data_IF_582232558290
#
_entry.id   IF_582232558290
#
_cell.length_a   1.000
_cell.length_b   1.000
_cell.length_c   1.000
_cell.angle_alpha   90.00
_cell.angle_beta   90.00
_cell.angle_gamma   90.00
#
_symmetry.space_group_name_H-M   'P 1'
#
loop_
_entity.id
_entity.type
_entity.pdbx_description
1 polymer ?
#
# COMPACT_ATOMS: atom_id res chain seq x y z
N UNK A 1 -9.16 3.67 17.62
CA UNK A 1 -9.15 3.65 15.98
C UNK A 1 -10.28 2.90 15.26
N UNK A 2 -11.14 3.47 14.50
CA UNK A 2 -11.86 2.94 13.99
C UNK A 2 -11.70 1.29 13.34
N UNK A 3 -12.12 0.19 13.43
CA UNK A 3 -11.90 -1.16 12.37
C UNK A 3 -12.78 -0.89 11.14
N UNK A 4 -11.99 -0.51 10.39
CA UNK A 4 -12.75 -0.60 8.65
C UNK A 4 -12.32 -1.99 8.21
N UNK A 5 -13.54 -2.22 7.66
CA UNK A 5 -13.95 -3.43 6.98
C UNK A 5 -12.62 -3.84 6.21
N UNK A 6 -12.07 -3.05 5.85
CA UNK A 6 -10.32 -3.35 4.90
C UNK A 6 -9.52 -4.02 6.17
N UNK A 7 -9.69 -3.69 7.56
CA UNK A 7 -8.67 -4.12 8.43
C UNK A 7 -9.01 -5.46 9.15
N UNK A 8 -10.13 -5.72 8.97
CA UNK A 8 -10.80 -6.83 9.63
C UNK A 8 -10.96 -7.76 8.45
N UNK A 9 -10.63 -7.72 7.13
CA UNK A 9 -11.17 -8.51 6.15
C UNK A 9 -9.59 -9.33 5.89
N UNK A 10 -10.26 -10.76 5.61
CA UNK A 10 -8.79 -11.74 4.96
C UNK A 10 -8.20 -11.49 3.60
N UNK A 11 -9.40 -10.73 3.15
CA UNK A 11 -8.64 -10.51 1.92
C UNK A 11 -7.08 -10.19 1.38
N UNK A 12 -6.46 -10.74 0.39
CA UNK A 12 -5.18 -9.97 0.41
C UNK A 12 -5.38 -8.42 0.23
N UNK A 13 -4.49 -7.84 0.98
CA UNK A 13 -4.38 -6.32 0.84
C UNK A 13 -3.22 -5.80 0.17
N UNK A 14 -2.82 -5.03 -0.87
CA UNK A 14 -1.73 -4.36 -1.14
C UNK A 14 -1.88 -2.89 -0.54
N UNK A 15 -0.45 -2.30 -0.16
CA UNK A 15 -0.58 -0.88 0.06
C UNK A 15 0.82 -0.36 -1.10
N UNK A 16 0.64 0.68 -1.77
CA UNK A 16 1.56 1.25 -2.28
C UNK A 16 1.45 2.74 -2.02
N UNK A 17 2.51 3.35 -1.75
CA UNK A 17 2.95 4.72 -1.75
C UNK A 17 4.61 4.86 -2.39
N UNK A 18 4.40 6.47 -2.20
CA UNK A 18 5.74 6.53 -2.18
C UNK A 18 6.95 7.25 -0.93
N UNK A 19 8.07 7.40 -1.11
CA UNK A 19 8.82 7.65 0.36
C UNK A 19 8.38 9.56 0.69
N UNK A 20 8.07 10.05 -0.52
CA UNK A 20 8.31 11.28 -0.35
C UNK A 20 6.75 11.64 -0.39
N UNK A 21 5.90 10.81 0.13
CA UNK A 21 4.29 11.60 0.31
C UNK A 21 4.37 11.50 1.86
N UNK A 22 3.95 12.84 2.24
CA UNK A 22 3.96 13.52 3.61
C UNK A 22 2.94 13.49 3.76
N UNK A 23 1.65 12.77 3.18
CA UNK A 23 0.18 12.99 3.62
C UNK A 23 -0.26 11.52 4.20
N UNK A 24 0.64 10.48 3.61
CA UNK A 24 0.39 9.09 4.17
C UNK A 24 0.95 8.94 5.45
N UNK A 25 2.56 9.57 5.25
CA UNK A 25 3.39 9.50 6.56
C UNK A 25 4.35 8.23 6.96
N UNK A 26 4.61 7.50 5.25
CA UNK A 26 5.54 6.37 4.68
C UNK A 26 6.05 5.81 6.26
N UNK A 27 7.20 6.84 6.96
CA UNK A 27 7.51 6.45 8.47
C UNK A 27 6.94 5.66 8.83
N UNK A 28 4.88 6.11 9.29
CA UNK A 28 4.08 5.67 10.19
C UNK A 28 3.37 4.46 9.85
N UNK A 29 3.45 3.88 8.47
CA UNK A 29 2.95 2.71 7.98
C UNK A 29 3.13 1.73 8.50
N UNK A 30 4.02 1.11 9.37
CA UNK A 30 4.34 0.34 10.11
C UNK A 30 3.27 0.15 11.62
N UNK A 31 3.04 1.23 11.96
CA UNK A 31 2.31 1.47 12.95
C UNK A 31 0.88 0.78 13.03
N UNK A 32 0.48 1.05 11.82
CA UNK A 32 -0.79 0.97 11.13
C UNK A 32 -1.12 -0.20 10.59
N UNK A 33 0.09 -1.25 10.07
CA UNK A 33 -0.35 -2.54 9.33
C UNK A 33 -0.04 -3.50 10.36
N UNK A 34 -0.10 -3.32 11.49
CA UNK A 34 -0.49 -4.10 13.20
C UNK A 34 -2.01 -4.15 13.47
N UNK A 35 -2.67 -3.40 12.84
CA UNK A 35 -4.36 -3.47 12.74
C UNK A 35 -5.08 -3.79 12.14
N UNK A 36 -4.52 -4.47 11.11
CA UNK A 36 -5.00 -5.78 10.55
C UNK A 36 -4.98 -7.14 10.36
N UNK A 37 -5.84 -7.79 10.29
CA UNK A 37 -6.31 -9.55 10.32
C UNK A 37 -5.50 -10.05 9.77
N UNK A 38 -4.59 -10.04 8.38
CA UNK A 38 -3.86 -10.29 7.98
C UNK A 38 -2.84 -9.08 7.42
N UNK A 39 -1.56 -9.42 7.46
CA UNK A 39 -0.64 -8.23 7.31
C UNK A 39 -1.00 -7.97 5.52
N UNK A 40 -0.74 -6.56 5.28
CA UNK A 40 -0.83 -6.19 4.44
C UNK A 40 0.46 -6.64 3.32
N UNK A 41 0.44 -6.88 2.23
CA UNK A 41 1.82 -6.54 1.42
C UNK A 41 2.03 -4.72 1.08
N UNK A 42 3.56 -4.40 1.47
CA UNK A 42 3.61 -3.14 1.04
C UNK A 42 4.55 -2.69 0.02
N UNK A 43 4.40 -1.87 -0.91
CA UNK A 43 5.52 -1.60 -1.75
C UNK A 43 5.94 0.17 -1.19
N UNK A 44 7.16 0.74 -1.21
CA UNK A 44 7.68 1.75 -1.21
C UNK A 44 8.21 2.22 -2.18
N UNK A 45 7.53 3.68 -3.53
CA UNK A 45 8.26 3.78 -4.15
C UNK A 45 9.52 5.24 -4.50
N UNK A 46 10.87 5.19 -4.38
CA UNK A 46 11.50 6.27 -4.33
C UNK A 46 11.53 7.00 -5.06
N UNK A 47 11.29 8.55 -4.29
CA UNK A 47 11.13 9.14 -4.81
C UNK A 47 9.79 9.84 -4.84
N UNK A 48 8.61 9.12 -5.32
CA UNK A 48 7.11 9.04 -5.45
C UNK A 48 6.89 10.07 -4.17
N UNK A 49 5.89 10.77 -4.70
CA UNK A 49 4.72 11.98 -3.58
C UNK A 49 3.53 11.47 -4.04
N UNK A 50 3.04 12.09 -3.29
CA UNK A 50 1.09 11.07 -3.33
C UNK A 50 0.59 11.85 -4.90
N UNK A 51 0.77 12.27 -5.31
CA UNK A 51 1.05 12.57 -7.26
C UNK A 51 1.28 11.90 -8.02
N UNK A 52 2.92 11.26 -7.59
CA UNK A 52 3.06 10.10 -8.47
C UNK A 52 3.40 10.40 -9.61
N UNK A 53 3.79 11.96 -9.47
CA UNK A 53 3.93 12.96 -10.98
C UNK A 53 5.43 12.47 -11.44
N UNK A 54 5.83 11.85 -12.70
CA UNK A 54 7.09 11.34 -13.21
C UNK A 54 7.29 9.50 -12.73
N UNK A 55 6.78 9.01 -11.59
CA UNK A 55 6.48 7.98 -11.07
C UNK A 55 5.24 6.81 -11.41
N UNK A 56 4.34 7.02 -12.27
CA UNK A 56 3.36 6.65 -12.51
C UNK A 56 2.96 4.96 -13.14
N UNK A 57 4.63 5.33 -13.84
CA UNK A 57 4.45 3.92 -14.16
C UNK A 57 5.24 2.85 -13.54
N UNK A 58 5.90 2.92 -12.73
CA UNK A 58 6.52 2.06 -11.45
C UNK A 58 5.47 1.37 -10.85
N UNK A 59 4.43 2.53 -10.10
CA UNK A 59 3.21 1.71 -9.44
C UNK A 59 2.80 0.53 -10.39
N UNK A 60 2.44 0.95 -11.83
CA UNK A 60 1.31 -0.01 -12.28
C UNK A 60 2.18 -1.41 -12.64
N UNK A 61 3.37 -1.82 -12.55
CA UNK A 61 3.87 -2.89 -12.40
C UNK A 61 3.41 -3.80 -10.94
N UNK A 62 3.79 -3.10 -10.12
CA UNK A 62 3.69 -4.02 -9.06
C UNK A 62 2.20 -4.41 -8.85
N UNK A 63 1.30 -3.18 -9.16
CA UNK A 63 -0.29 -3.68 -8.89
C UNK A 63 -0.70 -4.66 -9.96
N UNK A 64 -0.34 -4.64 -11.01
CA UNK A 64 -0.55 -5.63 -12.06
C UNK A 64 0.15 -6.99 -11.30
N UNK A 65 1.12 -7.25 -10.48
CA UNK A 65 2.09 -8.42 -10.14
C UNK A 65 0.91 -8.98 -8.99
N UNK A 66 0.28 -7.77 -8.34
CA UNK A 66 -0.61 -8.43 -6.70
C UNK A 66 -1.71 -8.66 -7.38
N UNK A 67 -2.39 -8.28 -8.61
CA UNK A 67 -3.51 -8.90 -8.85
C UNK A 67 -3.74 -10.38 -9.41
N UNK A 68 -2.83 -10.40 -10.48
CA UNK A 68 -2.44 -11.65 -10.90
C UNK A 68 -1.32 -12.78 -9.66
N UNK A 69 -1.37 -12.76 -9.19
CA UNK A 69 -1.25 -13.28 -7.86
C UNK A 69 -2.35 -13.85 -6.71
N UNK A 70 -3.07 -13.14 -6.79
CA UNK A 70 -4.50 -13.03 -6.17
C UNK A 70 -5.83 -13.17 -6.52
N UNK A 71 -6.29 -13.00 -7.65
CA UNK A 71 -7.51 -13.32 -8.55
C UNK A 71 -7.70 -14.50 -9.32
N UNK A 72 -7.10 -15.34 -8.55
CA UNK A 72 -7.54 -17.07 -9.26
C UNK A 72 -9.01 -17.26 -8.10
#
# INVERSE_FOLDING_TARGET
MESTPLKKGKQPTFIITGDRDKLVQSDQLDSVLGAFSRKPVVSIVAGADHFWAGHENEMIPEVVKHFSEHLK
#
